data_IF_578444652499
#
_entry.id   IF_578444652499
#
_cell.length_a   1.000
_cell.length_b   1.000
_cell.length_c   1.000
_cell.angle_alpha   90.00
_cell.angle_beta   90.00
_cell.angle_gamma   90.00
#
_symmetry.space_group_name_H-M   'P 1'
#
loop_
_entity.id
_entity.type
_entity.pdbx_description
1 polymer ?
#
# COMPACT_ATOMS: atom_id res chain seq x y z
N UNK A 1 -14.41 -18.18 -8.54
CA UNK A 1 -13.89 -17.93 -10.10
C UNK A 1 -14.82 -17.47 -11.17
N UNK A 2 -14.97 -15.97 -11.19
CA UNK A 2 -16.04 -15.69 -12.23
C UNK A 2 -16.43 -14.27 -12.38
N UNK A 3 -15.37 -13.45 -11.56
CA UNK A 3 -16.02 -11.52 -11.70
C UNK A 3 -15.10 -11.00 -12.81
N UNK A 4 -14.69 -11.21 -13.62
CA UNK A 4 -13.65 -9.93 -14.33
C UNK A 4 -14.12 -10.34 -15.54
N UNK A 5 -15.32 -10.94 -16.38
CA UNK A 5 -15.67 -10.62 -17.61
C UNK A 5 -16.94 -9.81 -18.03
N UNK A 6 -17.68 -8.54 -17.03
CA UNK A 6 -18.58 -7.97 -16.75
C UNK A 6 -17.84 -6.23 -16.78
N UNK A 7 -16.79 -5.89 -15.97
CA UNK A 7 -16.68 -4.39 -16.16
C UNK A 7 -15.64 -4.17 -17.50
N UNK A 8 -15.29 -5.37 -18.67
CA UNK A 8 -14.53 -4.78 -19.55
C UNK A 8 -15.36 -4.41 -20.83
N UNK A 9 -16.89 -4.63 -20.57
CA UNK A 9 -18.13 -4.58 -21.63
C UNK A 9 -18.59 -2.89 -21.23
N UNK A 10 -18.83 -2.11 -19.96
CA UNK A 10 -19.28 -1.40 -19.20
C UNK A 10 -17.94 -0.04 -19.81
N UNK A 11 -16.60 0.02 -19.81
CA UNK A 11 -15.63 0.01 -20.10
C UNK A 11 -15.58 0.78 -22.09
N UNK A 12 -16.42 -0.06 -22.72
CA UNK A 12 -16.35 -0.25 -24.33
C UNK A 12 -17.69 0.95 -24.46
N UNK A 13 -18.49 0.62 -23.60
CA UNK A 13 -19.78 2.05 -23.64
C UNK A 13 -19.49 3.22 -23.50
N UNK A 14 -18.59 3.03 -22.30
CA UNK A 14 -17.92 4.70 -21.41
C UNK A 14 -17.04 5.55 -23.00
N UNK A 15 -16.12 4.88 -23.79
CA UNK A 15 -15.31 5.26 -24.50
C UNK A 15 -15.91 5.31 -25.37
N UNK A 16 -16.89 4.58 -26.10
CA UNK A 16 -17.65 5.23 -26.97
C UNK A 16 -18.76 6.56 -27.10
N UNK A 17 -19.18 6.47 -26.13
CA UNK A 17 -19.92 7.75 -25.63
C UNK A 17 -19.01 8.83 -26.04
N UNK A 18 -17.41 8.92 -25.08
CA UNK A 18 -16.88 10.15 -25.08
C UNK A 18 -16.12 10.05 -26.42
N UNK A 19 -15.93 9.79 -27.30
CA UNK A 19 -15.66 8.91 -28.17
C UNK A 19 -16.51 9.82 -29.66
N UNK A 20 -17.60 9.48 -29.40
CA UNK A 20 -18.55 10.33 -30.11
C UNK A 20 -18.75 11.35 -29.50
N UNK A 21 -18.34 12.13 -28.39
CA UNK A 21 -18.80 13.78 -28.12
C UNK A 21 -17.45 14.13 -28.35
N UNK A 22 -16.42 13.65 -28.33
CA UNK A 22 -14.89 14.14 -29.17
C UNK A 22 -15.14 14.03 -30.96
N UNK A 23 -15.95 13.27 -31.63
CA UNK A 23 -15.66 13.42 -32.97
C UNK A 23 -16.94 14.40 -33.13
N UNK A 24 -18.00 14.67 -32.67
CA UNK A 24 -18.95 16.00 -33.00
C UNK A 24 -18.27 17.36 -32.29
N UNK A 25 -17.82 17.48 -31.09
CA UNK A 25 -17.03 18.55 -31.04
C UNK A 25 -15.77 19.04 -31.81
N UNK A 26 -15.11 17.70 -32.49
CA UNK A 26 -13.75 17.65 -33.57
C UNK A 26 -14.10 17.99 -34.97
N UNK A 27 -15.80 17.59 -35.57
CA UNK A 27 -16.21 17.65 -36.63
C UNK A 27 -16.48 19.16 -36.89
N UNK A 28 -17.09 19.62 -35.46
CA UNK A 28 -17.68 21.12 -35.45
C UNK A 28 -16.66 21.92 -35.72
N UNK A 29 -15.77 21.81 -35.13
CA UNK A 29 -14.44 22.69 -35.45
C UNK A 29 -13.40 22.49 -36.66
N UNK A 30 -13.56 21.06 -37.38
CA UNK A 30 -12.95 21.28 -38.86
C UNK A 30 -14.26 21.98 -39.96
N UNK A 31 -15.51 22.02 -39.29
CA UNK A 31 -16.25 22.85 -40.32
C UNK A 31 -16.17 23.88 -40.85
N UNK A 32 -16.15 24.98 -39.22
CA UNK A 32 -15.77 25.84 -39.28
C UNK A 32 -15.05 26.80 -40.23
N UNK A 33 -13.78 26.04 -40.10
CA UNK A 33 -12.69 26.05 -41.01
C UNK A 33 -12.73 26.22 -42.46
N UNK A 34 -13.67 25.54 -43.08
CA UNK A 34 -12.94 25.16 -44.42
C UNK A 34 -14.43 25.88 -45.00
N UNK A 35 -15.67 25.28 -44.76
CA UNK A 35 -17.29 25.58 -44.95
C UNK A 35 -17.92 26.87 -45.52
N UNK A 36 -17.21 27.91 -43.84
CA UNK A 36 -18.36 28.81 -43.40
C UNK A 36 -19.50 28.71 -42.83
N UNK A 37 -20.28 29.84 -41.98
CA UNK A 37 -20.63 29.89 -41.09
C UNK A 37 -22.50 28.82 -41.61
N UNK A 38 -22.91 29.03 -42.91
CA UNK A 38 -24.19 28.39 -43.29
C UNK A 38 -24.19 26.92 -43.28
N UNK A 39 -23.15 26.35 -43.47
CA UNK A 39 -22.93 24.83 -43.72
C UNK A 39 -23.43 24.47 -41.90
N UNK A 40 -22.49 25.44 -40.63
CA UNK A 40 -22.95 25.34 -39.30
C UNK A 40 -24.10 24.84 -38.53
N UNK A 41 -24.86 25.66 -39.72
CA UNK A 41 -26.35 26.32 -38.93
C UNK A 41 -27.25 24.63 -39.15
N UNK A 42 -27.22 24.30 -40.53
CA UNK A 42 -27.69 23.14 -41.03
C UNK A 42 -27.06 21.74 -40.46
N UNK A 43 -26.19 21.65 -40.04
CA UNK A 43 -24.91 20.70 -39.38
C UNK A 43 -25.89 20.42 -37.68
N UNK A 44 -26.44 21.64 -37.02
CA UNK A 44 -26.41 21.96 -35.84
C UNK A 44 -28.14 21.23 -35.69
N UNK A 45 -28.44 21.71 -36.55
CA UNK A 45 -30.07 21.98 -37.07
C UNK A 45 -30.77 20.12 -37.44
N UNK A 46 -29.93 19.27 -37.94
CA UNK A 46 -29.64 17.93 -37.84
C UNK A 46 -29.51 16.90 -36.47
N UNK A 47 -28.49 17.57 -35.95
CA UNK A 47 -27.89 17.33 -34.67
C UNK A 47 -29.22 17.41 -33.43
N UNK A 48 -29.67 18.39 -33.50
CA UNK A 48 -30.26 19.22 -32.68
C UNK A 48 -31.63 17.53 -33.15
N UNK A 49 -32.14 17.41 -33.92
CA UNK A 49 -33.32 16.63 -34.57
C UNK A 49 -32.61 15.36 -33.79
N UNK A 50 -31.60 15.00 -34.24
CA UNK A 50 -31.20 13.46 -33.88
C UNK A 50 -30.93 13.67 -32.15
N UNK A 51 -31.00 14.71 -31.17
CA UNK A 51 -31.18 14.74 -29.43
C UNK A 51 -32.46 15.01 -29.05
N UNK A 52 -33.63 15.80 -30.10
CA UNK A 52 -34.95 15.38 -29.80
C UNK A 52 -35.30 13.85 -29.83
N UNK A 53 -34.54 12.90 -30.32
CA UNK A 53 -35.25 11.35 -30.45
C UNK A 53 -34.28 10.92 -29.35
N UNK A 54 -33.51 11.57 -28.53
CA UNK A 54 -33.16 10.89 -27.22
C UNK A 54 -34.17 10.65 -26.26
N UNK A 55 -34.19 9.54 -25.59
CA UNK A 55 -34.83 9.12 -24.64
C UNK A 55 -34.65 10.24 -23.66
N UNK A 56 -35.56 11.21 -22.99
CA UNK A 56 -35.00 12.39 -21.94
C UNK A 56 -34.22 11.89 -20.88
N UNK A 57 -33.08 12.19 -20.82
CA UNK A 57 -31.91 12.11 -20.11
C UNK A 57 -32.53 11.53 -18.12
N UNK A 58 -33.77 11.54 -17.99
CA UNK A 58 -34.47 11.50 -16.59
C UNK A 58 -35.29 10.19 -16.75
N UNK A 59 -35.00 9.37 -18.45
CA UNK A 59 -35.37 8.24 -18.44
C UNK A 59 -34.01 7.41 -18.75
N UNK A 60 -33.08 7.41 -19.25
CA UNK A 60 -31.65 6.85 -18.94
C UNK A 60 -31.10 7.07 -17.40
N UNK A 61 -31.63 7.62 -16.97
CA UNK A 61 -31.02 7.87 -15.34
C UNK A 61 -31.59 6.66 -14.68
N UNK A 62 -32.91 6.29 -14.49
CA UNK A 62 -33.58 5.56 -13.77
C UNK A 62 -33.59 3.88 -14.76
N UNK A 63 -33.00 3.51 -16.14
CA UNK A 63 -32.76 2.55 -16.08
C UNK A 63 -31.09 2.21 -16.30
N UNK A 64 -30.22 3.08 -15.71
CA UNK A 64 -28.87 2.90 -15.47
C UNK A 64 -28.88 2.62 -13.83
N UNK A 65 -28.35 1.49 -13.33
CA UNK A 65 -28.71 1.66 -11.86
C UNK A 65 -26.86 2.60 -11.48
N UNK A 66 -27.45 3.46 -11.59
CA UNK A 66 -26.48 4.58 -11.29
C UNK A 66 -26.00 4.49 -9.36
N UNK A 67 -25.09 3.22 -10.00
CA UNK A 67 -24.08 3.41 -8.65
C UNK A 67 -23.13 3.90 -8.50
N UNK A 68 -23.57 5.64 -7.80
CA UNK A 68 -22.89 6.35 -8.04
C UNK A 68 -21.27 5.86 -7.50
N UNK A 69 -20.00 6.48 -8.22
CA UNK A 69 -18.88 6.34 -7.68
C UNK A 69 -18.90 7.76 -6.87
N UNK A 70 -19.92 7.50 -5.49
CA UNK A 70 -19.45 8.12 -4.94
C UNK A 70 -18.16 8.33 -4.47
N UNK A 71 -17.93 9.46 -4.86
CA UNK A 71 -16.14 9.80 -3.80
C UNK A 71 -16.95 9.80 -2.53
N UNK A 72 -16.17 9.00 -1.67
CA UNK A 72 -16.52 9.17 -0.80
C UNK A 72 -16.58 10.69 0.17
N UNK A 73 -17.98 10.42 0.76
CA UNK A 73 -18.61 11.70 1.45
C UNK A 73 -17.17 12.52 2.34
N UNK A 74 -16.97 13.63 2.14
CA UNK A 74 -15.77 14.27 2.99
C UNK A 74 -15.80 13.51 4.19
N UNK A 75 -16.45 12.75 4.70
CA UNK A 75 -16.45 12.39 6.45
C UNK A 75 -15.77 11.13 6.12
N UNK A 76 -15.90 10.46 5.11
CA UNK A 76 -15.47 9.16 5.04
C UNK A 76 -14.05 8.98 4.72
N UNK A 77 -12.66 10.02 5.04
CA UNK A 77 -11.51 9.81 4.97
C UNK A 77 -10.47 10.12 6.13
N UNK A 78 -11.51 10.80 7.19
CA UNK A 78 -11.28 11.29 8.12
C UNK A 78 -10.17 10.57 9.17
N UNK A 79 -10.09 9.47 8.70
CA UNK A 79 -9.29 8.24 10.11
C UNK A 79 -7.73 8.95 8.73
N UNK A 80 -7.65 8.39 7.94
CA UNK A 80 -6.40 8.66 6.88
C UNK A 80 -5.54 10.18 6.63
N UNK A 81 -7.11 11.25 7.26
CA UNK A 81 -5.98 12.73 7.66
C UNK A 81 -4.85 12.46 8.65
N UNK A 82 -6.01 12.13 9.74
CA UNK A 82 -5.05 11.35 11.41
C UNK A 82 -3.95 10.63 10.71
N UNK A 83 -3.92 9.75 10.22
CA UNK A 83 -3.20 8.74 9.65
C UNK A 83 -1.82 9.63 9.32
N UNK A 84 -2.01 9.77 8.17
CA UNK A 84 -1.34 11.45 7.35
C UNK A 84 -0.20 12.23 8.63
N UNK A 85 -1.15 13.15 9.73
CA UNK A 85 -0.44 13.87 10.16
C UNK A 85 0.02 13.14 11.15
N UNK A 86 -0.07 11.55 11.70
CA UNK A 86 0.24 11.19 12.49
C UNK A 86 2.08 10.94 12.33
N UNK A 87 2.15 10.44 10.86
CA UNK A 87 2.85 9.88 9.63
C UNK A 87 3.96 11.65 9.79
N UNK A 88 3.76 11.87 9.29
CA UNK A 88 4.06 13.76 8.87
C UNK A 88 5.15 13.94 10.72
N UNK A 89 4.33 13.88 11.42
CA UNK A 89 5.18 14.01 12.92
C UNK A 89 5.95 12.82 13.57
N UNK A 90 5.93 11.84 12.66
CA UNK A 90 6.92 10.78 12.98
C UNK A 90 8.04 11.43 12.34
N UNK A 91 7.68 11.39 10.96
CA UNK A 91 9.29 11.49 9.98
C UNK A 91 9.67 13.27 10.64
N UNK A 92 8.83 14.05 11.19
CA UNK A 92 9.68 15.14 11.97
C UNK A 92 10.26 14.84 13.38
N UNK A 93 10.45 13.72 13.23
CA UNK A 93 10.78 12.76 15.24
C UNK A 93 9.97 13.45 16.00
N UNK A 94 8.99 14.29 16.12
CA UNK A 94 8.02 14.24 17.20
C UNK A 94 7.00 13.18 17.90
N UNK A 95 7.92 12.01 17.82
CA UNK A 95 7.09 10.74 18.38
C UNK A 95 5.99 11.21 19.46
N UNK A 96 6.41 11.91 20.22
CA UNK A 96 4.88 11.46 21.67
C UNK A 96 3.55 12.26 20.79
N UNK A 97 4.00 13.66 20.27
CA UNK A 97 2.76 13.90 19.45
C UNK A 97 2.29 13.26 18.25
N UNK A 98 3.06 12.52 17.52
CA UNK A 98 2.77 11.30 16.41
C UNK A 98 1.70 10.35 16.99
N UNK A 99 1.85 9.49 18.18
CA UNK A 99 0.53 8.88 18.77
C UNK A 99 -0.49 9.22 18.75
N UNK A 100 -1.18 10.95 19.21
CA UNK A 100 -2.81 11.40 19.32
C UNK A 100 -3.30 10.98 17.95
N UNK A 101 -2.89 11.61 16.87
CA UNK A 101 -3.84 11.14 15.64
C UNK A 101 -3.54 9.73 15.32
N UNK A 102 -2.29 9.15 15.59
CA UNK A 102 -3.08 7.59 14.97
C UNK A 102 -3.93 7.20 16.11
N UNK A 103 -4.54 7.52 17.28
CA UNK A 103 -5.16 7.27 17.99
C UNK A 103 -6.48 7.74 17.61
N UNK A 104 -6.69 8.96 17.14
CA UNK A 104 -8.11 9.59 16.86
C UNK A 104 -8.48 8.52 15.42
N UNK A 105 -7.06 8.15 14.21
CA UNK A 105 -7.38 7.50 13.19
C UNK A 105 -7.88 6.41 13.58
N UNK A 106 -7.63 5.33 14.64
CA UNK A 106 -8.15 4.35 14.98
C UNK A 106 -9.69 4.51 16.16
N UNK A 107 -10.05 5.12 16.66
CA UNK A 107 -10.98 5.77 17.40
C UNK A 107 -12.25 5.81 16.10
N UNK A 108 -11.55 6.77 14.92
CA UNK A 108 -12.67 6.31 13.86
C UNK A 108 -12.48 5.44 13.06
N UNK A 109 -11.57 4.49 12.62
CA UNK A 109 -11.65 3.01 11.88
C UNK A 109 -10.38 2.13 12.55
N UNK A 110 -11.76 1.32 13.78
CA UNK A 110 -10.60 0.65 14.12
C UNK A 110 -9.98 -0.87 13.92
N UNK A 111 -10.01 -0.28 12.11
CA UNK A 111 -9.45 -1.73 11.36
C UNK A 111 -8.35 -1.35 10.23
N UNK A 112 -8.01 -0.39 10.78
CA UNK A 112 -7.56 0.59 10.07
C UNK A 112 -5.98 0.07 10.22
N UNK A 113 -4.93 -1.10 9.49
CA UNK A 113 -3.77 -1.21 9.38
C UNK A 113 -2.49 -0.39 9.40
N UNK A 114 -2.80 0.41 8.69
CA UNK A 114 -2.08 1.31 8.29
C UNK A 114 -1.81 2.66 9.83
N UNK A 115 -2.91 2.75 10.44
CA UNK A 115 -2.98 3.27 11.94
C UNK A 115 -1.88 2.52 12.58
N UNK A 116 -2.46 1.02 12.76
CA UNK A 116 -1.75 0.02 13.68
C UNK A 116 -0.42 -0.11 13.57
N UNK A 117 0.14 -0.25 12.01
CA UNK A 117 1.28 -0.08 11.83
C UNK A 117 2.47 1.34 12.36
N UNK A 118 1.97 2.43 11.67
CA UNK A 118 2.72 3.60 11.91
C UNK A 118 2.89 4.47 13.70
N UNK A 119 1.59 3.56 14.05
CA UNK A 119 1.67 3.53 15.76
C UNK A 119 2.52 2.66 16.27
N UNK A 120 2.32 1.42 15.64
CA UNK A 120 3.52 0.94 16.23
C UNK A 120 4.98 1.17 15.73
N UNK A 121 4.96 1.47 14.52
CA UNK A 121 6.20 2.41 14.75
C UNK A 121 6.76 3.66 15.44
N UNK A 122 5.78 4.34 15.65
CA UNK A 122 5.93 5.13 16.76
C UNK A 122 6.48 4.59 18.17
N UNK A 123 5.93 3.82 18.49
CA UNK A 123 6.12 3.17 20.18
C UNK A 123 7.22 2.41 19.79
N UNK A 124 8.01 1.82 18.83
CA UNK A 124 9.60 1.49 19.00
C UNK A 124 10.69 2.85 18.86
N UNK A 125 10.02 3.85 18.46
CA UNK A 125 10.98 5.10 18.82
C UNK A 125 11.04 5.56 19.93
N UNK A 126 9.91 5.32 20.72
CA UNK A 126 9.59 5.81 22.29
C UNK A 126 10.14 4.75 23.11
N UNK A 127 10.60 3.30 22.41
CA UNK A 127 11.03 2.43 23.83
C UNK A 127 10.09 1.36 23.94
N UNK A 128 8.55 1.72 23.53
CA UNK A 128 7.65 0.91 23.99
C UNK A 128 7.20 -0.27 23.16
N UNK A 129 8.02 -1.00 23.46
CA UNK A 129 8.42 -2.80 22.60
C UNK A 129 7.07 -3.05 22.68
N UNK A 130 6.30 -3.12 23.91
CA UNK A 130 5.49 -4.27 24.02
C UNK A 130 3.72 -3.90 23.32
N UNK A 131 3.59 -2.42 23.04
CA UNK A 131 2.71 -1.36 22.35
C UNK A 131 2.93 -1.77 21.55
N UNK A 132 4.30 -2.02 21.00
CA UNK A 132 4.30 -1.99 19.32
C UNK A 132 4.14 -3.09 18.85
N UNK A 133 4.36 -4.28 19.43
CA UNK A 133 4.52 -5.66 19.37
C UNK A 133 2.84 -5.36 18.90
N UNK A 134 1.53 -5.39 20.28
CA UNK A 134 0.44 -5.74 20.31
C UNK A 134 -0.27 -4.93 18.48
N UNK A 135 0.56 -3.68 18.42
CA UNK A 135 0.18 -2.83 17.30
C UNK A 135 0.65 -3.72 16.22
N UNK A 136 1.64 -4.42 16.05
CA UNK A 136 2.08 -5.00 14.40
C UNK A 136 1.33 -6.45 14.30
N UNK A 137 0.88 -6.80 15.65
CA UNK A 137 0.58 -8.23 15.58
C UNK A 137 -1.38 -7.28 15.13
N UNK A 138 -1.91 -6.51 15.29
CA UNK A 138 -3.11 -6.18 14.93
C UNK A 138 -3.38 -5.75 13.60
N UNK A 139 -2.18 -4.84 13.50
CA UNK A 139 -1.52 -4.85 11.82
C UNK A 139 -1.96 -5.88 10.61
N UNK A 140 -1.01 -6.87 11.42
CA UNK A 140 -1.17 -8.16 11.00
C UNK A 140 -2.36 -9.04 10.48
N UNK A 141 -3.26 -8.51 11.70
CA UNK A 141 -4.50 -9.57 11.93
C UNK A 141 -5.17 -8.68 10.42
N UNK A 142 -5.55 -7.37 10.32
CA UNK A 142 -5.96 -6.80 9.71
C UNK A 142 -5.38 -6.96 8.39
N UNK A 143 -3.87 -7.23 7.95
CA UNK A 143 -3.39 -7.16 6.71
C UNK A 143 -2.68 -8.55 6.80
N UNK A 144 -2.86 -9.65 6.35
CA UNK A 144 -1.95 -10.74 6.58
C UNK A 144 -0.39 -10.53 5.92
N UNK A 145 -0.72 -9.99 4.55
CA UNK A 145 0.48 -9.90 3.60
C UNK A 145 1.40 -8.24 3.95
N UNK A 146 1.74 -8.19 5.20
CA UNK A 146 2.44 -7.21 5.17
C UNK A 146 4.09 -7.60 5.79
N UNK A 147 4.83 -7.33 4.80
CA UNK A 147 6.46 -8.04 5.03
C UNK A 147 6.76 -7.19 6.69
N UNK A 148 6.62 -5.35 6.77
CA UNK A 148 7.05 -4.52 7.00
C UNK A 148 6.21 -4.20 8.25
N UNK A 149 5.54 -5.37 8.53
CA UNK A 149 5.14 -6.02 10.27
C UNK A 149 5.38 -6.98 10.82
N UNK A 150 6.03 -7.99 9.59
CA UNK A 150 7.00 -9.14 10.23
C UNK A 150 8.12 -8.45 10.24
N UNK A 151 8.82 -7.87 9.57
CA UNK A 151 10.43 -7.97 10.19
C UNK A 151 10.44 -7.15 11.45
N UNK A 152 9.30 -5.97 11.57
CA UNK A 152 9.44 -5.15 13.07
C UNK A 152 9.15 -6.10 14.17
N UNK A 153 8.23 -7.17 14.47
CA UNK A 153 7.89 -8.30 14.96
C UNK A 153 8.66 -9.05 15.16
N UNK A 154 9.58 -9.35 14.39
CA UNK A 154 11.17 -10.65 13.89
C UNK A 154 11.90 -9.73 14.65
N UNK A 155 12.18 -8.59 14.62
CA UNK A 155 12.82 -7.70 15.22
C UNK A 155 12.86 -7.53 16.82
N UNK A 156 11.32 -7.14 16.88
CA UNK A 156 10.91 -7.15 18.70
C UNK A 156 10.77 -8.03 19.61
N UNK A 157 10.75 -9.46 19.10
CA UNK A 157 10.77 -10.46 19.71
C UNK A 157 12.31 -11.15 19.66
N UNK A 158 13.47 -10.99 18.88
CA UNK A 158 14.70 -10.95 19.30
C UNK A 158 15.03 -10.32 20.26
N UNK A 159 14.87 -9.13 20.01
CA UNK A 159 15.36 -8.21 21.58
C UNK A 159 14.35 -8.60 22.66
N UNK A 160 13.32 -9.10 22.57
CA UNK A 160 13.14 -9.84 24.35
C UNK A 160 13.03 -11.26 24.14
N UNK A 161 14.45 -11.68 23.58
CA UNK A 161 14.95 -12.78 23.39
C UNK A 161 13.92 -14.37 23.20
N UNK A 162 13.19 -14.25 22.46
CA UNK A 162 12.22 -15.05 22.41
C UNK A 162 12.64 -15.21 20.57
N UNK A 163 13.52 -15.90 20.33
CA UNK A 163 13.71 -16.51 19.48
C UNK A 163 13.18 -17.35 18.62
N UNK A 164 12.58 -18.23 18.58
CA UNK A 164 11.44 -18.86 17.97
C UNK A 164 10.17 -17.90 17.61
N UNK A 165 9.61 -17.20 18.49
CA UNK A 165 8.75 -16.51 17.22
C UNK A 165 9.31 -15.12 16.70
N UNK A 166 10.42 -14.58 17.12
CA UNK A 166 11.52 -14.01 15.72
C UNK A 166 11.59 -15.07 14.67
N UNK A 167 12.46 -15.68 15.05
CA UNK A 167 12.63 -16.82 13.71
C UNK A 167 11.08 -16.77 12.61
N UNK A 168 9.93 -17.17 13.03
CA UNK A 168 8.77 -17.50 12.70
C UNK A 168 8.43 -15.77 11.60
N UNK A 169 8.22 -14.89 12.54
CA UNK A 169 7.74 -13.89 12.13
C UNK A 169 9.17 -13.55 10.66
N UNK A 170 10.06 -12.97 10.96
CA UNK A 170 11.28 -12.99 9.79
C UNK A 170 11.32 -14.28 8.30
N UNK A 171 11.03 -15.18 9.14
CA UNK A 171 10.66 -16.18 7.43
C UNK A 171 9.28 -15.28 6.94
N UNK A 172 8.43 -15.69 7.68
CA UNK A 172 7.09 -14.71 6.64
C UNK A 172 7.36 -13.24 5.84
N UNK A 173 8.58 -12.64 7.10
CA UNK A 173 8.87 -11.55 5.92
C UNK A 173 9.61 -11.75 4.84
N UNK A 174 10.56 -13.37 4.63
CA UNK A 174 11.50 -13.09 3.76
C UNK A 174 10.63 -14.36 2.58
N UNK A 175 9.54 -14.80 3.02
CA UNK A 175 8.40 -14.92 2.17
C UNK A 175 7.82 -13.96 1.37
N UNK A 176 7.30 -13.12 1.92
CA UNK A 176 6.53 -11.87 1.69
C UNK A 176 7.75 -11.21 0.78
N UNK A 177 8.81 -10.85 1.39
CA UNK A 177 9.86 -9.64 0.36
C UNK A 177 10.89 -10.65 0.74
N UNK A 178 11.43 -11.29 -0.33
CA UNK A 178 13.16 -12.71 -0.70
C UNK A 178 14.17 -11.49 -0.59
N UNK A 179 13.71 -10.25 -0.85
CA UNK A 179 14.87 -9.26 -0.95
C UNK A 179 15.00 -8.49 0.14
N UNK A 180 14.43 -8.51 1.26
CA UNK A 180 14.67 -7.93 2.59
C UNK A 180 15.87 -8.42 3.34
N UNK A 181 16.77 -7.54 3.07
CA UNK A 181 18.26 -7.74 3.48
C UNK A 181 18.74 -7.70 5.25
N UNK A 182 17.95 -6.73 5.54
CA UNK A 182 17.33 -6.83 6.92
C UNK A 182 16.82 -7.80 8.00
N UNK A 183 15.98 -8.61 6.71
CA UNK A 183 15.18 -9.54 7.38
C UNK A 183 16.11 -11.12 7.71
N UNK A 184 16.85 -11.09 6.62
CA UNK A 184 18.15 -12.21 6.90
C UNK A 184 19.00 -12.00 7.94
N UNK A 185 19.73 -11.02 7.79
CA UNK A 185 20.38 -10.47 9.01
C UNK A 185 20.14 -10.46 10.27
N UNK A 186 18.47 -10.51 10.64
CA UNK A 186 18.69 -10.48 11.75
C UNK A 186 17.79 -11.74 12.05
N UNK A 187 17.51 -12.78 11.35
CA UNK A 187 17.51 -14.08 11.19
C UNK A 187 18.75 -14.65 11.35
N UNK A 188 19.68 -14.32 10.97
CA UNK A 188 21.23 -14.65 10.63
C UNK A 188 21.48 -14.70 12.20
N UNK A 189 21.52 -13.52 12.79
CA UNK A 189 22.01 -13.19 14.06
C UNK A 189 21.39 -14.38 15.21
N UNK A 190 19.74 -14.08 15.08
CA UNK A 190 19.08 -15.44 15.99
C UNK A 190 19.36 -16.43 15.91
N UNK A 191 19.77 -17.29 14.54
CA UNK A 191 20.38 -18.45 14.85
C UNK A 191 21.64 -18.57 15.25
N UNK A 192 22.63 -17.61 15.01
CA UNK A 192 23.96 -17.73 15.75
C UNK A 192 23.95 -17.77 17.65
N UNK A 193 22.95 -16.82 18.10
CA UNK A 193 22.68 -17.05 19.38
C UNK A 193 21.89 -18.48 20.01
N UNK A 194 21.35 -19.02 19.11
CA UNK A 194 20.69 -20.61 19.07
C UNK A 194 21.48 -21.36 18.73
N UNK A 195 23.13 -20.61 18.66
CA UNK A 195 24.20 -22.35 18.19
C UNK A 195 23.73 -22.69 16.54
N UNK A 196 23.00 -22.47 15.85
CA UNK A 196 22.83 -22.77 14.46
C UNK A 196 23.49 -21.90 13.42
N UNK A 197 25.35 -22.23 13.64
CA UNK A 197 25.84 -21.76 12.60
C UNK A 197 25.82 -21.15 11.05
N UNK A 198 25.66 -22.84 11.25
CA UNK A 198 25.25 -23.11 9.35
C UNK A 198 24.35 -22.19 9.10
N UNK A 199 22.86 -22.05 9.43
CA UNK A 199 21.54 -20.97 8.98
C UNK A 199 22.52 -19.40 9.40
N UNK A 200 23.60 -19.41 10.50
CA UNK A 200 23.63 -18.14 10.87
C UNK A 200 24.47 -17.46 9.47
N UNK A 201 25.46 -18.22 8.94
CA UNK A 201 26.37 -18.10 7.66
C UNK A 201 25.30 -17.55 6.32
N UNK A 202 24.58 -18.47 6.71
CA UNK A 202 23.85 -18.81 5.16
C UNK A 202 22.81 -17.32 5.04
N UNK A 203 22.76 -16.97 6.14
CA UNK A 203 21.50 -15.78 6.16
C UNK A 203 22.23 -14.74 6.24
N UNK A 204 23.42 -14.52 6.70
CA UNK A 204 24.67 -13.39 6.73
C UNK A 204 25.49 -13.33 5.30
N UNK A 205 25.72 -14.90 4.69
CA UNK A 205 25.94 -14.41 3.25
C UNK A 205 24.63 -13.68 2.30
N UNK A 206 23.10 -14.19 2.50
CA UNK A 206 22.38 -13.63 1.44
C UNK A 206 22.16 -12.25 2.08
N UNK A 207 22.18 -11.83 3.06
CA UNK A 207 22.03 -10.23 3.76
C UNK A 207 22.80 -9.70 2.91
N UNK A 208 24.33 -9.86 3.28
CA UNK A 208 25.55 -8.91 2.62
C UNK A 208 25.68 -9.22 0.75
N UNK A 209 25.36 -10.38 0.26
CA UNK A 209 24.92 -9.96 -1.21
C UNK A 209 23.76 -9.25 -1.41
N UNK A 210 23.01 -9.13 -0.60
CA UNK A 210 21.63 -7.93 -0.80
C UNK A 210 22.18 -6.24 -0.47
N UNK A 211 23.80 -6.14 -0.41
CA UNK A 211 23.70 -5.10 -0.01
C UNK A 211 23.81 -4.46 1.37
N UNK A 212 23.45 -5.39 2.49
CA UNK A 212 23.49 -5.16 3.71
C UNK A 212 24.89 -5.26 4.86
N UNK A 213 25.86 -4.34 4.94
CA UNK A 213 27.22 -4.25 5.63
C UNK A 213 27.40 -5.04 6.66
N UNK A 214 26.16 -5.09 7.45
CA UNK A 214 26.36 -5.95 8.74
C UNK A 214 25.97 -7.26 8.60
N UNK A 215 25.64 -7.46 7.42
CA UNK A 215 25.59 -9.04 7.24
C UNK A 215 27.36 -9.34 6.66
N UNK A 216 27.65 -8.49 5.81
CA UNK A 216 29.13 -9.02 5.58
C UNK A 216 30.16 -8.75 7.08
N UNK A 217 29.54 -7.90 7.56
CA UNK A 217 31.10 -7.65 9.32
C UNK A 217 30.11 -9.07 9.96
N UNK A 218 29.17 -9.96 9.76
CA UNK A 218 28.95 -10.26 10.54
C UNK A 218 29.77 -11.85 10.32
N UNK A 219 30.10 -12.17 8.61
CA UNK A 219 30.80 -13.23 7.98
C UNK A 219 32.38 -12.99 8.78
N UNK A 220 32.71 -11.94 8.76
CA UNK A 220 34.22 -11.55 8.75
C UNK A 220 34.11 -12.23 9.97
N UNK A 221 33.25 -11.63 11.37
CA UNK A 221 33.64 -11.76 12.87
C UNK A 221 33.61 -13.62 12.58
N UNK A 222 32.57 -14.35 11.98
CA UNK A 222 32.54 -15.90 12.02
C UNK A 222 34.03 -16.20 11.40
N UNK A 223 34.93 -16.03 10.84
CA UNK A 223 35.74 -16.26 9.99
C UNK A 223 37.32 -15.86 10.74
N UNK A 224 36.97 -15.06 11.63
CA UNK A 224 38.08 -14.84 12.77
C UNK A 224 38.21 -15.27 13.81
N UNK A 225 36.71 -15.78 14.42
CA UNK A 225 37.23 -17.12 15.65
C UNK A 225 37.16 -18.48 15.26
N UNK A 226 36.91 -18.62 13.94
CA UNK A 226 36.80 -20.21 13.51
C UNK A 226 38.55 -20.66 13.30
N UNK A 227 39.73 -19.13 13.00
CA UNK A 227 41.17 -19.31 12.77
C UNK A 227 41.16 -18.89 14.22
N UNK A 228 40.88 -19.18 15.44
CA UNK A 228 41.63 -19.10 16.28
C UNK A 228 41.47 -20.32 17.02
N UNK A 229 40.49 -21.17 17.30
CA UNK A 229 40.20 -22.35 17.47
C UNK A 229 40.67 -23.43 16.80
N UNK A 230 41.78 -23.65 16.25
CA UNK A 230 42.51 -24.53 15.38
C UNK A 230 43.70 -24.22 15.36
#
# INVERSE_FOLDING_TARGET
MSENHKDKRDYAGFLFVAVMILAIVGSGYYLIRIAGPGTLFRSIESVTRLLDDLPSLDSLQRKIPFKAYRTPPKEVLKDRQFVRRGYDLYMQNHFEQAIEPFNQALSINPNNPEAYYWRGRTWIKMEKNDAAIDDFKKALDLRPNHSESCDNLGWLYMRKGDYDNSISYLNRSIELSPENSWAYYNRGFVYDKKGDMAKALSDAEKACRLGFDKGCEMLERHRKTGKKGK
#
